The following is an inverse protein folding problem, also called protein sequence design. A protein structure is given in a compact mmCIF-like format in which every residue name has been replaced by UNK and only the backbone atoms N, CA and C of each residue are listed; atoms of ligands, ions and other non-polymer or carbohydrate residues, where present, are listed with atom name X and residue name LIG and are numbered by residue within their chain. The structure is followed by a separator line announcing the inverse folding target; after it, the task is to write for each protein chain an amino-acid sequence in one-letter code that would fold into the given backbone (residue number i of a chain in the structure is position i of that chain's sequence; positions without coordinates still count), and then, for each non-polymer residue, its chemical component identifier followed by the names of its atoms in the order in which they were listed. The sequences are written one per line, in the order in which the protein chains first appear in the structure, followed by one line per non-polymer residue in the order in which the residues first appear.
data_IF_746011852265
#
_entry.id   IF_746011852265
#
_cell.length_a   1.000
_cell.length_b   1.000
_cell.length_c   1.000
_cell.angle_alpha   90.00
_cell.angle_beta   90.00
_cell.angle_gamma   90.00
#
_symmetry.space_group_name_H-M   'P 1'
#
loop_
_entity.id
_entity.type
_entity.pdbx_description
1 polymer ?
#
# COMPACT_ATOMS: atom_id res chain seq x y z
N UNK A 1 15.52 -36.77 -1.39
CA UNK A 1 16.17 -36.50 -0.49
C UNK A 1 16.75 -34.60 -0.03
N UNK A 2 16.81 -34.20 -1.37
CA UNK A 2 16.61 -32.84 -1.00
C UNK A 2 16.10 -31.86 -0.11
N UNK A 3 14.80 -32.36 0.30
CA UNK A 3 13.83 -32.25 1.43
C UNK A 3 14.45 -32.30 3.13
N UNK A 4 15.18 -33.36 2.98
CA UNK A 4 15.56 -33.67 4.23
C UNK A 4 16.97 -33.62 4.54
N UNK A 5 17.95 -32.99 3.06
CA UNK A 5 18.66 -32.05 3.27
C UNK A 5 18.83 -30.43 3.97
N UNK A 6 18.10 -29.70 2.97
CA UNK A 6 17.36 -29.04 4.00
C UNK A 6 16.75 -28.72 5.45
N UNK A 7 16.07 -29.57 5.69
CA UNK A 7 16.02 -29.76 6.71
C UNK A 7 16.93 -29.71 8.06
N UNK A 8 18.33 -30.58 7.98
CA UNK A 8 19.12 -30.45 8.47
C UNK A 8 19.73 -29.28 8.16
N UNK A 9 20.23 -28.52 7.44
CA UNK A 9 20.80 -27.52 7.85
C UNK A 9 20.17 -26.05 8.18
N UNK A 10 18.45 -26.59 8.05
CA UNK A 10 17.66 -25.69 8.99
C UNK A 10 17.87 -26.12 10.47
N UNK A 11 17.70 -27.44 10.73
CA UNK A 11 18.05 -27.69 12.09
C UNK A 11 19.28 -28.06 12.84
N UNK A 12 20.44 -27.11 12.00
CA UNK A 12 21.77 -27.03 12.64
C UNK A 12 21.80 -26.86 13.71
N UNK A 13 22.72 -27.56 15.29
CA UNK A 13 22.35 -27.28 16.09
C UNK A 13 22.54 -26.46 16.90
N UNK A 14 24.28 -25.71 16.15
CA UNK A 14 25.04 -24.29 16.70
C UNK A 14 24.22 -23.16 15.62
N UNK A 15 23.56 -22.43 16.23
CA UNK A 15 23.06 -21.35 15.21
C UNK A 15 24.02 -20.55 14.36
N UNK A 16 25.20 -20.57 14.39
CA UNK A 16 26.34 -19.81 14.02
C UNK A 16 26.60 -21.05 12.68
N UNK A 17 26.58 -22.18 12.65
CA UNK A 17 26.34 -23.40 11.51
C UNK A 17 25.26 -23.30 10.95
N UNK A 18 24.08 -22.72 11.75
CA UNK A 18 22.61 -22.97 10.87
C UNK A 18 22.83 -21.99 9.65
N UNK A 19 22.05 -22.22 8.59
CA UNK A 19 22.02 -22.09 7.07
C UNK A 19 21.20 -20.46 7.58
N UNK A 20 21.71 -19.69 7.37
CA UNK A 20 20.65 -18.16 7.23
C UNK A 20 19.14 -18.12 6.14
N UNK A 21 18.03 -17.49 6.70
CA UNK A 21 17.00 -17.80 5.59
C UNK A 21 17.15 -17.40 4.22
N UNK A 22 17.86 -16.66 3.75
CA UNK A 22 17.88 -16.02 2.22
C UNK A 22 19.05 -17.48 1.80
N UNK A 23 19.91 -17.75 1.90
CA UNK A 23 20.85 -19.21 1.89
C UNK A 23 20.18 -20.48 1.82
N UNK A 24 19.02 -20.30 2.33
CA UNK A 24 17.54 -21.40 2.41
C UNK A 24 17.08 -21.57 1.31
N UNK A 25 16.78 -20.34 1.01
CA UNK A 25 15.41 -20.28 -0.40
C UNK A 25 16.22 -20.28 -1.00
N UNK A 26 17.90 -20.26 -1.57
CA UNK A 26 18.55 -20.52 -3.02
C UNK A 26 18.57 -21.87 -3.10
N UNK A 27 17.87 -22.93 -1.75
CA UNK A 27 18.09 -24.05 -1.55
C UNK A 27 17.19 -24.82 -3.06
N UNK A 28 17.79 -26.44 -3.61
CA UNK A 28 17.24 -26.87 -4.49
C UNK A 28 15.38 -27.17 -4.67
N UNK A 29 15.83 -27.68 -3.60
CA UNK A 29 14.30 -27.86 -2.90
C UNK A 29 13.31 -27.33 -2.99
N UNK A 30 13.65 -25.73 -2.56
CA UNK A 30 12.59 -24.43 -3.69
C UNK A 30 12.58 -24.77 -5.16
N UNK A 31 13.34 -24.67 -5.59
CA UNK A 31 13.46 -24.40 -7.34
C UNK A 31 12.55 -25.83 -7.59
N UNK A 32 12.30 -27.14 -6.91
CA UNK A 32 11.49 -27.92 -7.78
C UNK A 32 9.99 -27.97 -7.36
N UNK A 33 9.25 -27.41 -6.27
CA UNK A 33 8.19 -27.49 -5.66
C UNK A 33 7.60 -25.26 -5.53
N UNK A 34 8.38 -24.45 -5.99
CA UNK A 34 8.23 -23.07 -6.16
C UNK A 34 7.76 -23.45 -8.12
N UNK A 35 6.22 -23.26 -7.94
CA UNK A 35 5.43 -23.01 -9.17
C UNK A 35 5.23 -21.77 -10.00
N UNK A 36 6.14 -21.60 -10.70
CA UNK A 36 6.20 -20.21 -11.30
C UNK A 36 5.16 -20.15 -12.11
N UNK A 37 4.23 -18.99 -11.32
CA UNK A 37 3.10 -18.52 -11.25
C UNK A 37 3.45 -17.45 -12.08
N UNK A 38 2.49 -17.34 -13.04
CA UNK A 38 3.17 -16.10 -13.88
C UNK A 38 2.08 -15.16 -13.76
N UNK A 39 3.35 -14.42 -13.01
CA UNK A 39 2.48 -13.01 -12.70
C UNK A 39 2.38 -11.77 -13.74
N UNK A 40 2.47 -12.02 -14.64
CA UNK A 40 2.42 -11.33 -15.96
C UNK A 40 1.35 -10.46 -15.89
N UNK A 41 0.29 -10.80 -15.73
CA UNK A 41 -1.10 -10.09 -15.74
C UNK A 41 -1.17 -9.59 -14.79
N UNK A 42 -0.80 -9.72 -13.33
CA UNK A 42 -0.79 -9.31 -11.94
C UNK A 42 0.45 -8.04 -12.10
N UNK A 43 1.59 -8.23 -12.42
CA UNK A 43 2.20 -6.87 -12.45
C UNK A 43 1.90 -5.92 -13.60
N UNK A 44 1.21 -6.31 -14.94
CA UNK A 44 0.75 -5.42 -15.40
C UNK A 44 -0.47 -4.57 -15.27
N UNK A 45 -1.22 -5.24 -14.12
CA UNK A 45 -2.19 -4.82 -13.76
C UNK A 45 -2.03 -3.91 -12.77
N UNK A 46 -0.50 -4.02 -11.79
CA UNK A 46 -0.53 -3.24 -10.91
C UNK A 46 0.36 -2.08 -11.04
N UNK A 47 0.89 -2.23 -12.15
CA UNK A 47 1.90 -1.55 -12.40
C UNK A 47 1.00 0.12 -13.31
N UNK A 48 0.53 -0.53 -13.65
CA UNK A 48 -1.29 0.19 -14.47
C UNK A 48 -2.00 1.25 -13.71
N UNK A 49 -2.16 0.25 -12.31
CA UNK A 49 -2.95 1.25 -11.52
C UNK A 49 -2.03 1.60 -10.85
N UNK A 50 -0.61 1.86 -10.55
CA UNK A 50 0.20 2.26 -10.04
C UNK A 50 0.93 4.13 -10.60
N UNK A 51 1.00 3.80 -11.96
CA UNK A 51 0.61 4.88 -12.89
C UNK A 51 -0.25 5.45 -13.13
N UNK A 52 -1.76 5.29 -12.67
CA UNK A 52 -2.91 6.29 -12.55
C UNK A 52 -3.01 6.53 -11.34
N UNK A 53 -2.08 6.58 -10.17
CA UNK A 53 -2.13 6.45 -9.13
C UNK A 53 -1.85 8.10 -8.58
N UNK A 54 -2.55 9.23 -8.19
CA UNK A 54 -2.65 10.48 -7.70
C UNK A 54 -2.28 10.43 -6.44
N UNK A 55 -1.25 11.81 -6.45
CA UNK A 55 -1.33 11.91 -4.73
C UNK A 55 -2.84 12.87 -4.25
N UNK A 56 -3.06 12.33 -2.78
CA UNK A 56 -5.05 12.12 -2.89
C UNK A 56 -4.26 13.11 -1.56
N UNK A 57 -5.74 13.74 -0.72
CA UNK A 57 -5.25 14.51 0.24
C UNK A 57 -5.33 13.44 1.41
N UNK A 58 -4.71 14.41 2.66
CA UNK A 58 -3.70 13.29 3.92
C UNK A 58 -4.70 12.31 4.06
N UNK A 59 -6.38 12.91 4.32
CA UNK A 59 -7.53 12.40 5.26
C UNK A 59 -8.05 10.92 4.23
N UNK A 60 -7.44 11.24 2.72
CA UNK A 60 -8.12 10.32 1.89
C UNK A 60 -6.88 8.86 2.06
N UNK A 61 -5.74 9.58 2.11
CA UNK A 61 -4.90 8.36 2.10
C UNK A 61 -4.69 7.57 3.33
N UNK A 62 -4.94 8.33 4.73
CA UNK A 62 -5.49 7.78 6.20
C UNK A 62 -6.08 6.45 5.57
N UNK A 63 -7.49 7.13 5.43
CA UNK A 63 -8.74 6.34 5.01
C UNK A 63 -8.60 5.02 4.43
N UNK A 64 -7.63 5.23 3.58
CA UNK A 64 -7.45 4.05 2.29
C UNK A 64 -6.95 3.66 3.03
N UNK A 65 -5.74 4.02 3.39
CA UNK A 65 -4.88 2.92 4.65
C UNK A 65 -5.14 2.22 5.54
N UNK A 66 -6.26 2.78 6.21
CA UNK A 66 -7.07 1.78 6.94
C UNK A 66 -7.94 0.91 6.48
N UNK A 67 -8.78 1.11 5.33
CA UNK A 67 -9.64 0.18 4.58
C UNK A 67 -8.95 -1.01 4.11
N UNK A 68 -7.34 -0.46 4.04
CA UNK A 68 -6.52 -1.52 2.82
C UNK A 68 -5.86 -2.34 3.92
N UNK A 69 -5.03 -1.73 5.17
CA UNK A 69 -4.82 -2.80 6.47
C UNK A 69 -5.93 -3.11 7.30
N UNK A 70 -6.80 -2.59 7.20
CA UNK A 70 -8.01 -3.32 8.10
C UNK A 70 -8.91 -4.14 7.43
N UNK A 71 -9.90 -3.72 6.42
CA UNK A 71 -10.92 -4.11 5.86
C UNK A 71 -10.95 -4.84 4.41
N UNK A 72 -9.51 -4.90 3.80
CA UNK A 72 -9.21 -5.43 2.58
C UNK A 72 -9.51 -7.00 2.84
N UNK A 73 -9.78 -7.94 1.69
CA UNK A 73 -9.82 -9.20 1.81
C UNK A 73 -8.67 -10.13 1.02
N UNK A 74 -8.06 -11.02 1.59
CA UNK A 74 -7.69 -11.98 1.04
C UNK A 74 -7.32 -11.74 -0.55
N UNK A 75 -8.55 -11.77 -1.09
CA UNK A 75 -8.90 -11.64 -2.44
C UNK A 75 -8.58 -10.80 -2.98
N UNK A 76 -8.83 -9.40 -2.73
CA UNK A 76 -8.65 -8.18 -2.92
C UNK A 76 -7.16 -7.59 -3.32
N UNK A 77 -6.14 -8.41 -2.30
CA UNK A 77 -4.83 -8.15 -2.27
C UNK A 77 -3.65 -8.95 -3.00
N UNK A 78 -4.79 -10.51 -3.63
CA UNK A 78 -3.59 -11.60 -3.75
C UNK A 78 -2.85 -11.21 -5.26
N UNK A 79 -3.74 -10.63 -5.94
CA UNK A 79 -2.61 -9.89 -7.38
C UNK A 79 -1.81 -9.54 -7.12
N UNK A 80 -1.89 -8.13 -6.15
CA UNK A 80 -1.02 -7.38 -5.70
C UNK A 80 0.31 -8.11 -5.03
N UNK A 81 -0.14 -9.10 -4.30
CA UNK A 81 1.09 -9.74 -3.64
C UNK A 81 1.95 -10.65 -4.25
N UNK A 82 1.28 -11.45 -5.50
CA UNK A 82 1.59 -12.15 -6.58
C UNK A 82 3.04 -10.87 -7.23
N UNK A 83 2.45 -9.77 -8.07
CA UNK A 83 3.07 -8.64 -8.19
C UNK A 83 4.04 -8.18 -7.80
N UNK A 84 4.08 -7.89 -6.18
CA UNK A 84 5.15 -7.44 -5.18
C UNK A 84 6.28 -8.21 -5.37
N UNK A 85 5.76 -9.57 -5.08
CA UNK A 85 7.36 -10.77 -5.10
C UNK A 85 7.65 -11.14 -6.45
N UNK A 86 6.96 -10.56 -7.60
CA UNK A 86 7.56 -10.81 -8.69
C UNK A 86 8.58 -10.02 -8.88
N UNK A 87 8.17 -8.52 -8.88
CA UNK A 87 9.13 -7.51 -8.86
C UNK A 87 10.50 -7.35 -7.52
N UNK A 88 10.30 -7.73 -6.53
CA UNK A 88 11.18 -8.00 -5.18
C UNK A 88 11.95 -8.93 -5.88
N UNK A 89 13.09 -8.63 -6.54
CA UNK A 89 14.32 -9.38 -6.63
C UNK A 89 15.26 -9.81 -5.82
N UNK A 90 15.57 -9.25 -4.76
CA UNK A 90 16.32 -9.55 -3.81
C UNK A 90 15.68 -10.13 -2.33
N UNK A 91 14.30 -9.98 -2.63
CA UNK A 91 13.44 -10.27 -1.50
C UNK A 91 13.50 -9.99 0.24
N UNK A 92 13.85 -8.87 -0.09
CA UNK A 92 14.12 -7.50 1.10
C UNK A 92 12.58 -7.51 1.10
N UNK A 93 11.59 -7.46 0.38
CA UNK A 93 10.45 -6.99 1.13
C UNK A 93 9.77 -5.54 0.90
N UNK A 94 11.00 -5.02 0.32
CA UNK A 94 10.27 -3.82 -0.22
C UNK A 94 10.53 -3.54 -1.88
N UNK A 95 10.31 -2.58 -2.59
CA UNK A 95 10.87 -2.29 -3.63
C UNK A 95 11.60 -1.26 -3.96
N UNK A 96 13.58 -1.54 -4.11
CA UNK A 96 13.67 -0.41 -4.58
C UNK A 96 13.47 0.27 -6.26
N UNK A 97 13.92 1.51 -5.64
CA UNK A 97 13.70 2.62 -7.42
C UNK A 97 14.31 1.78 -8.81
N UNK A 98 15.34 0.76 -8.65
CA UNK A 98 16.17 -0.26 -9.57
C UNK A 98 14.76 -1.51 -10.03
N UNK A 99 14.03 -2.15 -8.90
CA UNK A 99 13.52 -2.53 -9.21
C UNK A 99 12.29 -2.40 -9.98
N UNK A 100 12.20 -1.50 -9.18
CA UNK A 100 10.80 -0.65 -9.93
C UNK A 100 10.88 -0.30 -11.42
N UNK A 101 11.75 0.09 -11.77
CA UNK A 101 12.34 0.51 -12.68
C UNK A 101 12.67 -0.59 -13.79
N UNK A 102 13.39 -1.74 -13.70
CA UNK A 102 13.41 -2.82 -14.36
C UNK A 102 11.74 -3.62 -14.59
N UNK A 103 11.29 -3.54 -13.82
CA UNK A 103 9.69 -3.75 -13.74
C UNK A 103 8.65 -2.82 -14.98
N UNK A 104 8.58 -2.05 -14.92
CA UNK A 104 8.10 -1.05 -15.74
C UNK A 104 9.13 -0.73 -17.05
N UNK A 105 10.12 -1.11 -17.36
CA UNK A 105 10.65 -1.33 -18.20
C UNK A 105 10.74 -2.92 -19.42
N UNK A 106 10.59 -3.44 -18.59
CA UNK A 106 10.03 -5.16 -19.01
C UNK A 106 8.88 -5.09 -19.36
N UNK A 107 7.53 -4.34 -18.57
CA UNK A 107 5.84 -4.38 -18.59
C UNK A 107 5.73 -3.33 -20.07
N UNK A 108 6.44 -2.03 -19.89
CA UNK A 108 6.68 -0.91 -20.64
C UNK A 108 7.20 -0.07 -21.25
N UNK A 109 7.60 -1.16 -22.45
CA UNK A 109 9.07 -0.58 -22.52
C UNK A 109 8.91 0.74 -23.36
N UNK A 110 7.75 1.36 -23.51
CA UNK A 110 7.34 3.07 -23.84
C UNK A 110 7.41 3.71 -23.17
N UNK A 111 7.44 3.62 -21.43
CA UNK A 111 7.50 4.50 -20.56
C UNK A 111 8.98 5.03 -20.41
N UNK A 112 8.59 6.41 -20.08
CA UNK A 112 10.60 7.24 -20.01
C UNK A 112 10.58 7.31 -18.36
N UNK A 113 11.87 7.37 -18.13
CA UNK A 113 12.76 7.32 -16.92
C UNK A 113 11.62 8.05 -16.21
N UNK A 114 11.31 9.41 -16.97
CA UNK A 114 10.86 10.75 -15.92
C UNK A 114 9.62 10.58 -15.56
N UNK A 115 8.76 9.33 -16.47
CA UNK A 115 7.43 8.77 -15.97
C UNK A 115 7.41 8.40 -14.44
N UNK A 116 8.47 7.20 -15.05
CA UNK A 116 8.92 6.36 -13.55
C UNK A 116 9.27 7.27 -12.09
N UNK A 117 9.88 8.01 -12.35
CA UNK A 117 10.82 8.61 -11.28
C UNK A 117 9.45 9.14 -10.73
N UNK A 118 8.50 10.43 -11.50
CA UNK A 118 6.94 10.45 -11.16
C UNK A 118 6.14 9.90 -10.30
N UNK A 119 6.17 8.55 -10.92
CA UNK A 119 5.14 7.63 -10.40
C UNK A 119 6.11 7.03 -8.94
N UNK A 120 7.02 7.28 -8.60
CA UNK A 120 7.93 7.02 -7.52
C UNK A 120 8.21 7.71 -6.53
N UNK A 121 7.63 8.72 -7.05
CA UNK A 121 7.80 10.19 -5.95
C UNK A 121 6.28 9.92 -5.03
N UNK A 122 5.62 9.94 -6.30
CA UNK A 122 4.05 9.58 -5.15
C UNK A 122 3.84 8.48 -4.26
N UNK A 123 4.36 7.68 -4.93
CA UNK A 123 4.25 6.01 -4.25
C UNK A 123 4.92 6.13 -2.78
N UNK A 124 6.21 6.86 -2.54
CA UNK A 124 7.02 6.83 -1.39
C UNK A 124 6.36 7.31 -0.96
N UNK A 125 4.97 7.42 -0.07
CA UNK A 125 4.46 7.84 0.81
C UNK A 125 5.57 8.75 2.24
N UNK A 126 6.04 8.28 2.46
CA UNK A 126 7.29 8.36 3.91
C UNK A 126 8.15 8.61 3.57
N UNK A 127 8.86 9.02 2.19
CA UNK A 127 10.20 9.18 1.71
C UNK A 127 11.30 8.74 1.66
N UNK A 128 11.32 7.39 2.25
CA UNK A 128 12.25 6.47 2.50
C UNK A 128 12.96 6.02 1.51
N UNK A 129 12.58 6.31 -0.26
CA UNK A 129 13.32 5.74 -1.18
C UNK A 129 13.58 4.52 -1.50
N UNK A 130 12.33 3.93 -1.32
CA UNK A 130 12.23 2.83 -1.14
C UNK A 130 10.55 2.59 -1.05
N UNK A 131 9.77 1.96 -2.14
CA UNK A 131 8.30 1.41 -1.45
C UNK A 131 8.08 0.05 -0.60
N UNK A 132 7.39 0.23 0.48
CA UNK A 132 7.16 -1.06 1.44
C UNK A 132 5.74 -1.19 0.69
N UNK A 133 5.75 -2.52 1.50
CA UNK A 133 4.63 -3.93 0.58
C UNK A 133 3.12 -2.73 1.00
N UNK A 134 3.14 -2.44 2.27
CA UNK A 134 1.68 -1.13 2.63
C UNK A 134 1.39 -0.52 1.49
N UNK A 135 2.62 0.48 0.92
CA UNK A 135 2.60 1.62 0.12
C UNK A 135 2.37 1.05 -1.30
N UNK A 136 2.86 0.07 -1.55
CA UNK A 136 2.43 -0.29 -3.05
C UNK A 136 0.67 -0.72 -3.00
N UNK A 137 0.20 -1.50 -1.93
CA UNK A 137 -0.96 -2.11 -2.24
C UNK A 137 -2.10 -1.29 -1.82
N UNK A 138 -1.84 0.38 -1.10
CA UNK A 138 -2.02 1.35 -1.04
C UNK A 138 -2.23 1.94 -2.36
N UNK A 139 -1.58 2.22 -3.38
CA UNK A 139 -0.90 3.01 -4.50
C UNK A 139 -1.69 2.07 -5.76
N UNK A 140 -1.40 0.32 -5.34
CA UNK A 140 -1.77 -0.59 -6.88
C UNK A 140 -3.31 -1.15 -6.58
N UNK A 141 -4.17 -0.45 -5.57
CA UNK A 141 -5.37 -1.09 -5.27
C UNK A 141 -6.48 -0.54 -5.97
N UNK A 142 -7.08 -1.64 -6.55
CA UNK A 142 -8.05 -0.94 -7.38
C UNK A 142 -9.61 -0.12 -6.43
N UNK A 143 -9.35 1.23 -6.21
CA UNK A 143 -10.52 1.54 -5.81
C UNK A 143 -11.73 1.48 -5.77
N UNK A 144 -12.37 1.10 -7.29
CA UNK A 144 -13.42 0.82 -7.59
C UNK A 144 -14.03 -0.81 -6.72
N UNK A 145 -13.27 -1.45 -6.90
CA UNK A 145 -13.91 -3.09 -5.88
C UNK A 145 -13.42 -2.33 -4.44
N UNK A 146 -12.44 -1.66 -4.16
CA UNK A 146 -12.12 -1.46 -2.85
C UNK A 146 -13.03 -0.80 -2.00
N UNK A 147 -13.88 0.70 -2.21
CA UNK A 147 -14.26 1.25 -1.69
C UNK A 147 -15.85 1.02 -1.59
N UNK A 148 -16.35 -0.21 -1.20
CA UNK A 148 -17.80 -0.31 -0.75
C UNK A 148 -18.82 0.15 0.38
N UNK A 149 -19.48 0.67 0.23
CA UNK A 149 -20.46 1.48 1.07
C UNK A 149 -20.50 1.42 2.77
N UNK A 150 -20.39 0.28 2.60
CA UNK A 150 -19.72 -0.65 4.18
C UNK A 150 -18.18 -0.56 5.03
N UNK A 151 -17.56 -0.22 3.92
CA UNK A 151 -15.97 0.03 3.62
C UNK A 151 -15.49 1.63 4.38
N UNK A 152 -16.36 2.51 3.50
CA UNK A 152 -16.83 3.92 3.85
C UNK A 152 -17.21 4.00 4.96
N UNK A 153 -18.29 3.62 5.41
CA UNK A 153 -18.95 3.51 7.09
C UNK A 153 -17.89 3.19 8.08
N UNK A 154 -16.96 1.94 7.64
CA UNK A 154 -16.36 1.68 8.65
C UNK A 154 -14.91 2.36 8.87
N UNK A 155 -14.54 2.99 7.90
CA UNK A 155 -13.71 3.97 7.73
C UNK A 155 -14.05 5.41 8.46
N UNK A 156 -14.89 5.91 8.15
CA UNK A 156 -15.32 6.72 8.82
C UNK A 156 -15.54 6.84 10.68
N UNK A 157 -16.31 5.50 10.84
CA UNK A 157 -16.33 5.08 12.48
C UNK A 157 -14.68 5.33 12.74
N UNK A 158 -13.58 5.16 11.75
CA UNK A 158 -12.10 5.23 12.86
C UNK A 158 -12.29 7.16 12.94
N UNK A 159 -12.28 7.56 12.61
CA UNK A 159 -12.60 9.26 12.88
C UNK A 159 -13.30 9.54 13.46
N UNK A 160 -14.59 9.30 13.59
CA UNK A 160 -15.96 9.11 14.25
C UNK A 160 -15.79 8.73 15.23
N UNK A 161 -14.83 9.54 16.78
CA UNK A 161 -14.47 8.49 17.74
C UNK A 161 -15.58 8.88 18.49
N UNK A 162 -15.54 10.27 19.05
CA UNK A 162 -17.21 9.90 19.79
C UNK A 162 -18.65 9.99 19.40
N UNK A 163 -18.53 9.46 18.09
CA UNK A 163 -19.61 9.11 17.38
C UNK A 163 -20.84 9.72 17.32
N UNK A 164 -20.93 11.13 17.09
CA UNK A 164 -21.34 12.46 16.58
C UNK A 164 -22.30 12.48 15.37
N UNK A 165 -21.80 11.70 14.41
CA UNK A 165 -22.08 11.24 13.14
C UNK A 165 -21.33 12.68 12.24
N UNK A 166 -20.30 13.43 12.62
CA UNK A 166 -19.37 14.06 11.72
C UNK A 166 -18.01 13.97 12.34
N UNK A 167 -16.99 14.18 11.75
CA UNK A 167 -15.43 14.73 11.50
C UNK A 167 -14.79 15.72 12.26
N UNK A 168 -14.63 16.16 13.44
CA UNK A 168 -14.04 17.26 13.90
C UNK A 168 -12.62 17.33 13.62
N UNK A 169 -11.92 18.78 13.26
CA UNK A 169 -10.39 18.60 13.42
C UNK A 169 -9.77 18.18 14.44
N UNK A 170 -10.33 17.98 15.57
CA UNK A 170 -9.41 17.26 16.84
C UNK A 170 -9.68 15.78 16.66
N UNK A 171 -10.24 15.16 16.17
CA UNK A 171 -10.49 13.94 15.54
C UNK A 171 -9.74 13.65 14.83
N UNK A 172 -9.65 14.59 13.53
CA UNK A 172 -8.44 13.56 12.69
C UNK A 172 -7.31 14.75 13.01
N UNK A 173 -6.92 14.90 14.20
CA UNK A 173 -5.77 15.55 14.60
C UNK A 173 -5.13 14.31 15.56
N UNK A 174 -6.31 13.38 16.31
CA UNK A 174 -5.84 12.08 16.97
C UNK A 174 -5.31 10.93 16.30
N UNK A 175 -6.14 11.02 14.81
CA UNK A 175 -5.72 9.72 13.94
C UNK A 175 -4.52 9.83 13.44
N UNK A 176 -4.64 11.03 12.63
CA UNK A 176 -3.13 11.46 12.05
C UNK A 176 -2.04 11.95 12.92
N UNK A 177 -2.16 12.78 13.80
CA UNK A 177 -1.01 13.27 14.42
C UNK A 177 -0.24 12.27 15.53
N UNK A 178 -0.82 11.03 15.15
CA UNK A 178 -0.04 10.31 16.15
C UNK A 178 1.24 10.03 14.92
N UNK A 179 2.65 10.44 15.43
CA UNK A 179 3.99 10.40 14.51
C UNK A 179 4.69 11.45 14.50
N UNK A 180 3.93 12.44 14.02
CA UNK A 180 4.75 14.01 13.55
C UNK A 180 4.29 14.61 14.87
N UNK A 181 5.04 15.46 15.58
CA UNK A 181 5.24 16.54 16.21
C UNK A 181 5.09 17.66 15.65
N UNK A 182 5.51 17.95 14.49
CA UNK A 182 5.48 18.90 13.87
C UNK A 182 4.88 19.68 12.85
N UNK A 183 3.18 19.17 12.74
CA UNK A 183 2.33 19.89 12.46
C UNK A 183 1.94 21.08 13.19
N UNK A 184 1.84 22.19 12.25
CA UNK A 184 0.75 23.02 13.29
C UNK A 184 -0.58 22.60 12.99
N UNK A 185 -1.56 23.57 14.01
CA UNK A 185 -2.49 22.97 14.64
C UNK A 185 -3.45 23.73 13.28
N UNK A 186 -2.93 24.67 12.69
CA UNK A 186 -3.89 25.04 11.21
C UNK A 186 -3.57 23.72 10.59
N UNK A 187 -3.08 23.27 10.22
CA UNK A 187 -3.03 22.15 9.18
C UNK A 187 -4.35 20.93 9.50
N UNK A 188 -5.15 20.51 10.66
CA UNK A 188 -5.97 20.15 10.44
C UNK A 188 -7.44 20.96 10.17
N UNK A 189 -7.88 22.43 10.53
CA UNK A 189 -8.83 22.99 10.14
C UNK A 189 -8.37 22.88 8.94
N UNK A 190 -7.30 22.89 7.83
CA UNK A 190 -7.49 23.33 6.25
C UNK A 190 -7.50 21.91 5.67
N UNK A 191 -7.38 20.85 6.25
CA UNK A 191 -7.86 19.31 5.72
C UNK A 191 -9.43 19.50 6.08
N UNK A 192 -10.10 19.79 6.84
CA UNK A 192 -11.29 20.10 7.15
C UNK A 192 -12.27 21.03 6.24
N UNK A 193 -12.04 21.99 6.22
CA UNK A 193 -12.58 22.80 5.52
C UNK A 193 -12.13 22.96 3.95
N UNK A 194 -11.43 22.18 3.40
CA UNK A 194 -11.17 20.94 2.04
C UNK A 194 -12.60 20.49 1.85
N UNK A 195 -12.97 19.89 2.84
CA UNK A 195 -13.97 18.85 2.57
C UNK A 195 -15.44 19.23 2.76
N UNK A 196 -15.12 19.79 3.92
CA UNK A 196 -16.67 20.61 4.83
C UNK A 196 -17.25 21.42 3.29
N UNK A 197 -18.44 21.03 2.84
CA UNK A 197 -19.12 21.78 1.57
C UNK A 197 -20.10 22.39 2.15
N UNK A 198 -20.84 22.46 3.35
CA UNK A 198 -21.94 22.77 3.97
C UNK A 198 -21.14 24.21 4.91
N UNK A 199 -20.08 24.20 5.28
CA UNK A 199 -19.57 24.98 6.19
C UNK A 199 -19.65 25.20 7.55
N UNK A 200 -19.71 23.45 7.75
CA UNK A 200 -20.17 23.05 9.78
C UNK A 200 -19.17 23.49 10.31
N UNK A 201 -17.89 23.20 9.73
CA UNK A 201 -16.46 23.02 10.21
C UNK A 201 -16.15 21.75 10.77
N UNK A 202 -16.85 20.89 10.75
CA UNK A 202 -17.20 19.48 10.54
C UNK A 202 -17.31 18.71 9.22
N UNK A 203 -16.35 17.11 8.72
CA UNK A 203 -17.29 16.48 7.99
C UNK A 203 -17.94 15.45 8.38
N UNK A 204 -19.31 15.82 7.62
CA UNK A 204 -20.56 14.67 7.41
C UNK A 204 -19.85 13.61 6.79
N UNK A 205 -20.82 12.47 6.74
CA UNK A 205 -20.46 11.34 6.20
C UNK A 205 -20.91 10.99 4.81
N UNK A 206 -21.93 11.81 4.31
CA UNK A 206 -21.86 12.26 3.07
C UNK A 206 -21.19 12.89 2.26
N UNK A 207 -20.14 13.85 2.63
CA UNK A 207 -19.14 14.85 2.53
C UNK A 207 -17.70 14.13 2.64
N UNK A 208 -17.67 13.07 3.51
CA UNK A 208 -16.68 12.28 3.84
C UNK A 208 -16.81 10.95 2.22
N UNK A 209 -17.93 10.63 2.44
CA UNK A 209 -17.84 9.52 1.25
C UNK A 209 -17.71 10.11 -0.65
N UNK A 210 -18.19 11.27 -1.02
CA UNK A 210 -18.33 12.58 -1.83
C UNK A 210 -16.97 12.57 -1.98
N UNK A 211 -15.92 12.74 -0.82
CA UNK A 211 -14.28 12.72 -1.17
C UNK A 211 -13.88 11.23 -1.09
N UNK A 212 -14.70 10.52 -1.24
CA UNK A 212 -13.80 9.22 -0.98
C UNK A 212 -14.09 8.41 -2.87
N UNK A 213 -15.14 8.86 -2.99
CA UNK A 213 -15.93 8.61 -4.43
C UNK A 213 -15.05 9.67 -5.64
N UNK A 214 -14.56 10.97 -4.87
CA UNK A 214 -13.68 11.25 -5.74
C UNK A 214 -12.54 10.83 -6.34
N UNK A 215 -11.84 9.96 -5.34
CA UNK A 215 -10.99 8.47 -5.97
C UNK A 215 -11.34 7.52 -6.89
N UNK A 216 -12.40 7.29 -6.97
CA UNK A 216 -12.55 6.59 -8.47
C UNK A 216 -13.76 7.24 -9.87
N UNK A 217 -13.93 8.52 -9.53
CA UNK A 217 -14.18 9.58 -10.72
C UNK A 217 -13.21 9.97 -11.05
N UNK A 218 -12.88 9.36 -13.09
CA UNK A 218 -11.95 10.19 -13.18
C UNK A 218 -11.99 11.59 -13.76
#
# INVERSE_FOLDING_TARGET
EEAKDLIHKLLTYDPADRIPAVKALEHPWFGKYIEVVDATAAVTMALENLKTFKAEQKLQQAAITFIVSQLATSDEIHELQIAFKALDQNMDAKLSLQELRDGYKKYFPEITDTEIDRIIEIADADGSGEIDYSEWVVACIDKTKLLSENKMKQAFSLFDKDGGGSISPAEVKEVLGIGDKKFDEKIWNDIVLEIDADGSGEIDYEEFKTMMEHLITK
#
